data_IF_390517219866
#
_entry.id   IF_390517219866
#
_cell.length_a   1.000
_cell.length_b   1.000
_cell.length_c   1.000
_cell.angle_alpha   90.00
_cell.angle_beta   90.00
_cell.angle_gamma   90.00
#
_symmetry.space_group_name_H-M   'P 1'
#
loop_
_entity.id
_entity.type
_entity.pdbx_description
1 polymer ?
#
# COMPACT_ATOMS: atom_id res chain seq x y z
N UNK A 1 7.44 45.56 -1.57
CA UNK A 1 6.28 45.31 -0.77
C UNK A 1 5.38 45.12 -1.93
N UNK A 2 5.64 43.56 -2.15
CA UNK A 2 4.51 42.64 -2.39
C UNK A 2 4.77 41.40 -1.59
N UNK A 3 3.99 40.95 -0.64
CA UNK A 3 4.21 39.67 0.09
C UNK A 3 3.28 38.85 -0.51
N UNK A 4 3.47 37.43 -0.01
CA UNK A 4 2.57 36.50 -0.24
C UNK A 4 3.08 35.50 -2.02
N UNK A 5 2.85 34.48 -2.01
CA UNK A 5 2.29 33.50 -1.46
C UNK A 5 2.93 32.37 -1.40
N UNK A 6 2.52 31.79 -0.19
CA UNK A 6 2.75 30.15 0.56
C UNK A 6 2.33 29.12 -0.67
N UNK A 7 3.49 28.29 -0.94
CA UNK A 7 3.50 26.93 -1.52
C UNK A 7 3.95 26.29 -0.65
N UNK A 8 3.49 25.49 0.93
CA UNK A 8 3.80 24.73 1.30
C UNK A 8 2.81 23.74 0.54
N UNK A 9 3.76 22.64 -0.36
CA UNK A 9 3.38 21.76 -0.82
C UNK A 9 4.48 20.68 -0.23
N UNK A 10 4.43 20.30 0.85
CA UNK A 10 4.53 19.45 1.33
C UNK A 10 4.07 18.49 0.95
N UNK A 11 4.42 17.22 0.08
CA UNK A 11 3.64 15.61 -0.12
C UNK A 11 4.60 15.38 1.03
N UNK A 12 3.95 15.15 2.05
CA UNK A 12 4.50 13.95 2.95
C UNK A 12 3.87 12.77 2.92
N UNK A 13 4.73 11.73 2.26
CA UNK A 13 4.48 10.50 2.96
C UNK A 13 4.80 9.63 1.60
N UNK A 14 4.78 9.95 0.77
CA UNK A 14 5.28 8.68 -0.26
C UNK A 14 6.28 7.93 -0.55
N UNK A 15 7.68 8.99 0.08
CA UNK A 15 9.09 8.52 0.04
C UNK A 15 9.45 7.83 1.06
N UNK A 16 8.81 8.22 2.17
CA UNK A 16 9.33 7.41 3.55
C UNK A 16 8.83 6.24 3.59
N UNK A 17 7.58 5.40 2.78
CA UNK A 17 7.20 4.32 2.81
C UNK A 17 7.89 3.67 2.03
N UNK A 18 8.32 4.09 0.95
CA UNK A 18 9.10 3.32 0.09
C UNK A 18 10.07 2.79 0.94
N UNK A 19 10.96 3.44 1.56
CA UNK A 19 12.56 3.44 2.64
C UNK A 19 12.12 2.00 3.42
N UNK A 20 11.10 1.68 3.74
CA UNK A 20 10.47 0.51 4.56
C UNK A 20 9.88 -0.49 3.90
N UNK A 21 9.97 -0.70 2.48
CA UNK A 21 9.29 -1.68 1.66
C UNK A 21 10.13 -2.86 1.73
N UNK A 22 10.49 -4.28 1.96
CA UNK A 22 11.21 -4.88 1.80
C UNK A 22 10.74 -5.63 0.38
N UNK A 23 9.45 -5.83 0.10
CA UNK A 23 9.07 -6.63 -1.52
C UNK A 23 7.48 -6.41 -1.43
N UNK A 24 7.45 -6.24 -2.48
CA UNK A 24 5.69 -5.60 -3.10
C UNK A 24 5.93 -6.76 -4.42
N UNK A 25 4.46 -7.21 -4.24
CA UNK A 25 3.64 -8.37 -4.90
C UNK A 25 2.15 -8.02 -5.11
N UNK A 26 1.67 -8.40 -6.75
CA UNK A 26 0.26 -8.22 -6.86
C UNK A 26 -0.46 -9.22 -6.59
N UNK A 27 -1.55 -9.40 -6.31
CA UNK A 27 -2.24 -10.99 -6.06
C UNK A 27 -3.55 -10.75 -6.60
N UNK A 28 -3.92 -11.52 -7.17
CA UNK A 28 -5.86 -11.69 -7.99
C UNK A 28 -6.77 -12.29 -7.47
N UNK A 29 -5.44 -13.25 -6.01
CA UNK A 29 -6.78 -13.85 -5.43
C UNK A 29 -6.48 -13.69 -3.80
N UNK A 30 -7.64 -14.00 -3.44
CA UNK A 30 -7.78 -13.46 -1.78
C UNK A 30 -6.80 -14.58 -1.06
N UNK A 31 -7.02 -15.91 -1.52
CA UNK A 31 -6.17 -16.96 -1.12
C UNK A 31 -5.44 -16.98 -0.68
N UNK A 32 -4.36 -16.21 -2.31
CA UNK A 32 -3.07 -15.92 -1.90
C UNK A 32 -2.49 -14.52 -0.74
N UNK A 33 -3.26 -13.54 -0.88
CA UNK A 33 -3.27 -12.69 0.12
C UNK A 33 -3.13 -13.27 1.58
N UNK A 34 -3.76 -14.20 1.86
CA UNK A 34 -4.23 -14.53 3.33
C UNK A 34 -2.75 -15.32 3.01
N UNK A 35 -2.24 -16.04 2.31
CA UNK A 35 -1.09 -16.42 2.62
C UNK A 35 0.45 -15.84 2.95
N UNK A 36 0.06 -14.87 2.25
CA UNK A 36 1.39 -13.50 2.20
C UNK A 36 1.37 -13.02 3.69
N UNK A 37 -0.08 -12.45 3.89
CA UNK A 37 -0.54 -12.33 5.54
C UNK A 37 0.11 -13.28 6.46
N UNK A 38 -0.47 -14.22 6.89
CA UNK A 38 0.00 -15.57 7.45
C UNK A 38 1.70 -15.94 7.44
N UNK A 39 2.39 -15.31 6.31
CA UNK A 39 3.88 -15.79 6.37
C UNK A 39 4.59 -14.32 6.83
N UNK A 40 3.82 -13.04 6.62
CA UNK A 40 4.51 -11.49 7.63
C UNK A 40 4.35 -12.11 8.75
N UNK A 41 3.00 -12.80 9.68
CA UNK A 41 2.79 -12.57 10.81
C UNK A 41 4.19 -13.91 11.47
N UNK A 42 4.11 -14.61 10.61
CA UNK A 42 5.00 -15.77 11.27
C UNK A 42 6.26 -15.48 11.47
N UNK A 43 6.89 -14.39 10.56
CA UNK A 43 8.16 -13.85 10.57
C UNK A 43 8.38 -12.35 11.66
N UNK A 44 7.30 -11.96 12.15
CA UNK A 44 7.20 -10.79 12.78
C UNK A 44 6.93 -9.61 12.10
N UNK A 45 6.65 -9.36 10.66
CA UNK A 45 7.06 -8.30 10.10
C UNK A 45 5.65 -7.54 9.89
N UNK A 46 6.00 -6.47 9.53
CA UNK A 46 4.81 -5.39 9.22
C UNK A 46 3.98 -6.12 7.58
N UNK A 47 2.93 -5.42 7.26
CA UNK A 47 2.85 -5.38 5.95
C UNK A 47 1.40 -4.23 5.85
N UNK A 48 1.54 -4.22 4.24
CA UNK A 48 0.50 -3.12 3.54
C UNK A 48 -0.36 -3.65 2.94
N UNK A 49 -1.47 -3.62 3.09
CA UNK A 49 -2.66 -4.41 1.57
C UNK A 49 -3.43 -3.09 1.12
N UNK A 50 -3.54 -3.15 0.05
CA UNK A 50 -4.16 -2.52 -0.95
C UNK A 50 -5.00 -2.87 -1.98
N UNK A 51 -6.33 -2.38 -2.15
CA UNK A 51 -6.80 -3.80 -3.00
C UNK A 51 -7.46 -2.28 -4.17
N UNK A 52 -7.32 -2.50 -5.43
CA UNK A 52 -8.07 -1.74 -6.40
C UNK A 52 -8.81 -2.75 -7.47
N UNK A 53 -9.73 -1.55 -8.10
CA UNK A 53 -10.31 -2.49 -9.06
C UNK A 53 -9.81 -2.12 -11.02
N UNK A 54 -9.58 -3.23 -11.36
CA UNK A 54 -8.92 -3.61 -12.65
C UNK A 54 -9.93 -3.73 -13.46
N UNK A 55 -10.03 -2.26 -14.67
CA UNK A 55 -10.88 -2.97 -15.66
C UNK A 55 -10.42 -3.01 -16.77
N UNK A 56 -10.68 -3.88 -17.44
CA UNK A 56 -10.07 -4.36 -18.89
C UNK A 56 -10.35 -3.52 -20.23
N UNK A 57 -9.78 -3.65 -20.71
CA UNK A 57 -9.61 -2.35 -21.65
C UNK A 57 -10.60 -2.98 -22.96
N UNK A 58 -11.27 -4.56 -22.95
CA UNK A 58 -11.66 -5.15 -23.83
C UNK A 58 -12.48 -6.06 -23.35
N UNK A 59 -12.96 -6.03 -22.10
CA UNK A 59 -13.96 -6.49 -21.54
C UNK A 59 -14.90 -6.35 -20.14
N UNK A 60 -16.56 -6.12 -20.14
CA UNK A 60 -17.61 -5.82 -19.36
C UNK A 60 -17.01 -6.21 -17.59
N UNK A 61 -15.70 -7.39 -17.40
CA UNK A 61 -15.72 -8.05 -16.34
C UNK A 61 -14.40 -7.08 -15.76
N UNK A 62 -14.69 -6.55 -14.65
CA UNK A 62 -14.02 -5.44 -13.81
C UNK A 62 -13.25 -6.76 -12.80
N UNK A 63 -12.08 -6.81 -12.46
CA UNK A 63 -11.78 -7.60 -11.11
C UNK A 63 -11.02 -6.90 -10.15
N UNK A 64 -10.80 -7.82 -9.32
CA UNK A 64 -10.23 -6.65 -7.85
C UNK A 64 -8.49 -7.25 -7.69
N UNK A 65 -7.70 -6.71 -7.89
CA UNK A 65 -6.42 -6.57 -7.85
C UNK A 65 -6.23 -6.70 -6.02
N UNK A 66 -4.91 -6.73 -5.91
CA UNK A 66 -4.58 -6.55 -4.24
C UNK A 66 -3.14 -6.37 -4.36
N UNK A 67 -2.57 -5.10 -4.15
CA UNK A 67 -0.35 -5.08 -4.32
C UNK A 67 -0.96 -5.00 -1.98
N UNK A 68 0.47 -6.21 -2.01
CA UNK A 68 1.04 -6.43 -0.73
C UNK A 68 2.02 -5.95 -0.88
N UNK A 69 2.57 -5.15 0.36
CA UNK A 69 4.22 -4.70 0.42
C UNK A 69 4.35 -5.85 1.93
N UNK A 70 5.81 -5.95 1.71
CA UNK A 70 5.96 -6.37 3.23
C UNK A 70 6.80 -5.60 3.65
N UNK A 71 6.80 -5.04 4.59
CA UNK A 71 7.63 -4.05 5.74
C UNK A 71 8.41 -4.50 6.28
N UNK A 72 9.78 -4.06 6.73
CA UNK A 72 10.88 -4.46 7.46
C UNK A 72 10.42 -4.35 9.33
N UNK A 73 9.40 -3.32 9.26
CA UNK A 73 8.85 -3.16 10.73
C UNK A 73 7.05 -2.79 10.55
N UNK A 74 6.83 -3.20 11.71
CA UNK A 74 5.45 -3.22 11.59
C UNK A 74 4.69 -1.53 11.52
N UNK A 75 3.95 -1.49 11.00
CA UNK A 75 3.61 0.30 10.51
C UNK A 75 2.49 0.69 11.97
N UNK A 76 2.63 1.59 12.51
CA UNK A 76 2.29 2.42 13.60
C UNK A 76 0.85 2.60 13.11
N UNK A 77 -0.16 1.83 13.61
CA UNK A 77 -1.53 2.03 13.66
C UNK A 77 -2.16 3.42 13.66
N UNK A 78 -2.02 3.91 12.46
CA UNK A 78 -2.78 4.98 12.06
C UNK A 78 -4.19 5.23 12.88
N UNK A 79 -4.53 5.58 14.36
CA UNK A 79 -5.89 6.18 14.57
C UNK A 79 -6.33 6.85 13.61
N UNK A 80 -7.25 6.99 12.77
CA UNK A 80 -8.01 7.72 12.27
C UNK A 80 -8.96 7.80 12.75
N UNK A 81 -9.20 9.32 13.76
CA UNK A 81 -11.13 9.46 14.58
C UNK A 81 -11.62 10.11 13.72
#
# INVERSE_FOLDING_TARGET
MTDLISTDAAIPAADTLASDALYTVYLTSVDDVLEHVSAADTLGLGFRLQSYVVTGEDSDVSGTEFEFTLLNHMPARREEG
#
